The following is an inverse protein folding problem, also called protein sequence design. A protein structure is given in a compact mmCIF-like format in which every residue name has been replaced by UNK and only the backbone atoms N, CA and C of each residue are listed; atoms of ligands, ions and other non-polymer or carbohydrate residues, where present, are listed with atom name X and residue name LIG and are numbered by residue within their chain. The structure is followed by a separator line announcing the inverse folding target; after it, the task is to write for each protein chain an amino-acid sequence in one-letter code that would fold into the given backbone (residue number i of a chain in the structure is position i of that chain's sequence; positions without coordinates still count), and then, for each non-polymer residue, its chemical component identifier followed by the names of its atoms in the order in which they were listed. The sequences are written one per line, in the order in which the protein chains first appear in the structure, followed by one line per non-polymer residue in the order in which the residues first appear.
data_IF_911773577533
#
_entry.id   IF_911773577533
#
_cell.length_a   1.000
_cell.length_b   1.000
_cell.length_c   1.000
_cell.angle_alpha   90.00
_cell.angle_beta   90.00
_cell.angle_gamma   90.00
#
_symmetry.space_group_name_H-M   'P 1'
#
loop_
_entity.id
_entity.type
_entity.pdbx_description
1 polymer ?
#
# COMPACT_ATOMS: atom_id res chain seq x y z
N UNK A 1 -23.38 15.07 -55.66
CA UNK A 1 -22.37 15.00 -55.45
C UNK A 1 -21.48 13.98 -54.90
N UNK A 2 -20.08 13.70 -56.26
CA UNK A 2 -19.54 12.40 -55.81
C UNK A 2 -18.17 13.52 -55.02
N UNK A 3 -18.40 12.67 -54.06
CA UNK A 3 -17.14 13.14 -53.30
C UNK A 3 -15.80 12.26 -54.06
N UNK A 4 -15.26 12.79 -54.33
CA UNK A 4 -13.42 12.39 -55.19
C UNK A 4 -12.69 11.72 -54.44
N UNK A 5 -12.69 10.34 -54.61
CA UNK A 5 -12.39 9.47 -53.86
C UNK A 5 -10.80 9.88 -52.90
N UNK A 6 -10.20 10.59 -53.74
CA UNK A 6 -9.02 11.03 -53.35
C UNK A 6 -9.13 12.33 -52.64
N UNK A 7 -9.90 12.96 -52.29
CA UNK A 7 -10.06 13.88 -51.44
C UNK A 7 -10.88 13.28 -49.75
N UNK A 8 -11.45 12.27 -50.16
CA UNK A 8 -11.69 11.19 -49.05
C UNK A 8 -10.57 10.25 -48.43
N UNK A 9 -9.33 10.38 -48.71
CA UNK A 9 -7.75 9.17 -48.50
C UNK A 9 -7.50 10.16 -47.81
N UNK A 10 -7.40 11.75 -48.17
CA UNK A 10 -6.74 13.12 -47.97
C UNK A 10 -7.31 13.19 -46.33
N UNK A 11 -8.52 13.55 -46.22
CA UNK A 11 -9.52 13.27 -45.14
C UNK A 11 -8.70 12.56 -43.85
N UNK A 12 -9.00 10.94 -44.61
CA UNK A 12 -8.84 10.14 -43.47
C UNK A 12 -7.39 10.20 -43.05
N UNK A 13 -6.60 10.65 -44.07
CA UNK A 13 -4.63 10.65 -43.37
C UNK A 13 -4.84 11.67 -42.17
N UNK A 14 -5.68 13.13 -42.59
CA UNK A 14 -5.67 14.01 -41.69
C UNK A 14 -5.91 13.57 -40.27
N UNK A 15 -7.42 12.85 -40.26
CA UNK A 15 -8.05 12.68 -38.89
C UNK A 15 -6.67 11.51 -38.18
N UNK A 16 -6.06 10.49 -39.12
CA UNK A 16 -4.82 9.54 -38.03
C UNK A 16 -4.09 10.31 -37.81
N UNK A 17 -3.54 11.05 -38.20
CA UNK A 17 -1.88 12.32 -37.95
C UNK A 17 -2.51 12.56 -36.19
N UNK A 18 -4.16 13.22 -36.13
CA UNK A 18 -4.23 13.81 -34.85
C UNK A 18 -4.49 12.83 -33.87
N UNK A 19 -4.73 11.44 -34.31
CA UNK A 19 -5.37 10.56 -33.37
C UNK A 19 -3.94 9.98 -32.32
N UNK A 20 -2.71 10.43 -32.72
CA UNK A 20 -1.34 9.71 -32.02
C UNK A 20 -1.13 11.20 -31.02
N UNK A 21 -1.55 12.14 -30.64
CA UNK A 21 -1.42 12.08 -29.03
C UNK A 21 -2.02 11.57 -28.50
N UNK A 22 -1.18 10.69 -27.99
CA UNK A 22 -0.96 9.96 -26.79
C UNK A 22 -0.62 11.56 -25.74
N UNK A 23 -2.26 11.41 -24.81
CA UNK A 23 -2.09 12.65 -23.69
C UNK A 23 -0.85 11.83 -22.78
N UNK A 24 0.37 11.77 -23.01
CA UNK A 24 1.29 11.42 -21.79
C UNK A 24 0.57 12.50 -20.58
N UNK A 25 -0.04 12.00 -19.79
CA UNK A 25 -0.40 12.92 -18.55
C UNK A 25 0.70 12.58 -17.88
N UNK A 26 1.46 13.66 -18.26
CA UNK A 26 2.49 14.48 -17.43
C UNK A 26 1.83 14.44 -15.84
N UNK A 27 1.80 14.01 -15.28
CA UNK A 27 2.12 13.90 -14.04
C UNK A 27 2.98 14.97 -13.26
N UNK A 28 2.44 15.98 -13.45
CA UNK A 28 2.43 17.48 -13.27
C UNK A 28 1.27 18.01 -12.15
N UNK A 29 1.31 16.91 -11.24
CA UNK A 29 0.52 16.95 -9.76
C UNK A 29 1.52 18.01 -8.91
N UNK A 30 2.20 19.34 -9.77
CA UNK A 30 2.35 20.34 -8.41
C UNK A 30 1.13 21.38 -7.68
N UNK A 31 0.26 19.92 -7.14
CA UNK A 31 -1.06 20.79 -6.13
C UNK A 31 0.27 20.40 -5.22
N UNK A 32 0.82 21.69 -4.43
CA UNK A 32 1.19 21.64 -3.05
C UNK A 32 0.97 20.32 -2.52
N UNK A 33 1.80 19.44 -2.27
CA UNK A 33 1.43 18.00 -1.66
C UNK A 33 0.65 19.17 0.00
N UNK A 34 -0.55 18.53 0.13
CA UNK A 34 -1.29 18.52 1.25
C UNK A 34 -0.36 17.69 2.05
N UNK A 35 0.62 18.01 2.62
CA UNK A 35 1.24 17.59 3.86
C UNK A 35 0.45 16.37 5.02
N UNK A 36 0.15 15.41 4.79
CA UNK A 36 -0.40 14.69 5.27
C UNK A 36 -0.29 14.93 6.83
N UNK A 37 -1.11 15.02 7.93
CA UNK A 37 -0.90 15.11 9.20
C UNK A 37 0.61 14.37 9.55
N UNK A 38 1.77 15.38 10.07
CA UNK A 38 2.61 14.74 11.08
C UNK A 38 2.79 14.18 12.15
N UNK A 39 3.15 12.89 12.75
CA UNK A 39 3.16 12.10 13.79
C UNK A 39 3.36 10.75 13.77
N UNK A 40 2.46 10.53 14.82
CA UNK A 40 2.45 8.34 15.25
C UNK A 40 1.27 8.68 15.61
N UNK A 41 1.05 7.27 14.94
CA UNK A 41 -0.73 6.44 15.70
C UNK A 41 -0.31 5.45 15.99
N UNK A 42 -0.85 4.31 16.57
CA UNK A 42 -0.86 3.14 17.28
C UNK A 42 -2.38 3.24 17.36
N UNK A 43 -2.58 1.67 17.11
CA UNK A 43 -4.08 1.11 17.36
C UNK A 43 -3.62 -1.02 16.76
N UNK A 44 -4.91 -1.36 16.82
CA UNK A 44 -4.65 -2.61 16.48
C UNK A 44 -5.93 -2.90 15.00
N UNK A 45 -5.37 -4.16 14.33
CA UNK A 45 -5.80 -4.44 13.23
C UNK A 45 -6.30 -6.10 13.82
N UNK A 46 -7.56 -5.95 12.90
CA UNK A 46 -7.75 -7.80 13.00
C UNK A 46 -7.49 -8.10 11.83
N UNK A 47 -7.58 -9.41 11.90
CA UNK A 47 -6.66 -10.75 10.89
C UNK A 47 -7.53 -11.20 10.34
N UNK A 48 -8.11 -11.35 8.88
CA UNK A 48 -9.03 -12.75 8.56
C UNK A 48 -7.57 -13.10 7.17
N UNK A 49 -7.94 -14.56 7.50
CA UNK A 49 -7.37 -15.42 6.36
C UNK A 49 -8.08 -16.35 5.43
N UNK A 50 -7.68 -16.53 4.29
CA UNK A 50 -8.87 -16.97 3.15
C UNK A 50 -8.77 -18.33 3.73
N UNK A 51 -7.87 -19.08 4.26
CA UNK A 51 -7.62 -20.26 5.03
C UNK A 51 -7.47 -20.73 6.19
N UNK A 52 -7.39 -21.73 6.86
CA UNK A 52 -6.78 -22.04 7.98
C UNK A 52 -4.98 -22.10 7.66
N UNK A 53 -4.71 -20.87 8.13
CA UNK A 53 -2.98 -21.77 8.70
C UNK A 53 -2.08 -21.78 9.96
N UNK A 54 -1.41 -22.73 9.98
CA UNK A 54 -0.84 -23.12 11.17
C UNK A 54 -0.72 -22.39 12.01
N UNK A 55 -0.30 -21.03 11.62
CA UNK A 55 0.35 -20.25 12.65
C UNK A 55 -0.87 -18.79 12.47
N UNK A 56 -2.06 -19.02 11.96
CA UNK A 56 -3.06 -18.20 11.67
C UNK A 56 -4.11 -18.27 13.16
N UNK A 57 -4.08 -17.58 13.61
CA UNK A 57 -4.98 -17.74 14.83
C UNK A 57 -6.20 -16.20 14.33
N UNK A 58 -7.01 -16.68 13.70
CA UNK A 58 -8.45 -15.85 12.61
C UNK A 58 -8.74 -14.82 13.90
N UNK A 59 -8.79 -13.82 14.07
CA UNK A 59 -9.59 -12.74 14.84
C UNK A 59 -8.29 -11.92 15.86
N UNK A 60 -7.20 -12.67 15.74
CA UNK A 60 -5.96 -12.08 16.12
C UNK A 60 -6.20 -10.94 16.58
N UNK A 61 -5.55 -9.71 16.97
CA UNK A 61 -5.44 -8.58 17.04
C UNK A 61 -3.74 -7.75 17.12
N UNK A 62 -3.25 -7.27 16.01
CA UNK A 62 -1.77 -6.95 16.33
C UNK A 62 -1.57 -5.29 15.95
N UNK A 63 -0.74 -5.23 17.43
CA UNK A 63 -0.89 -3.52 17.41
C UNK A 63 0.01 -3.58 16.45
N UNK A 64 -0.19 -2.16 15.74
CA UNK A 64 0.57 -1.79 15.06
C UNK A 64 0.66 -0.20 15.38
N UNK A 65 1.78 0.62 14.77
CA UNK A 65 2.49 1.89 15.04
C UNK A 65 2.26 2.68 13.58
N UNK A 66 1.66 3.86 13.04
CA UNK A 66 1.98 4.73 11.83
C UNK A 66 2.72 5.37 12.40
N UNK A 67 4.00 5.77 11.51
CA UNK A 67 4.59 7.36 11.29
C UNK A 67 4.72 8.13 10.36
N UNK A 68 4.26 9.23 10.19
CA UNK A 68 4.42 9.91 9.10
C UNK A 68 5.06 11.24 9.45
N UNK A 69 6.38 11.19 9.66
CA UNK A 69 7.31 12.45 9.36
C UNK A 69 8.47 12.95 8.40
N UNK A 70 8.27 13.95 7.96
CA UNK A 70 9.24 14.56 6.82
C UNK A 70 8.95 14.02 5.50
N UNK A 71 7.54 13.66 5.27
CA UNK A 71 6.91 12.56 4.42
C UNK A 71 7.63 11.58 4.14
N UNK A 72 7.66 10.52 5.07
CA UNK A 72 8.69 9.22 4.79
C UNK A 72 8.09 8.47 6.09
N UNK A 73 6.92 7.96 5.92
CA UNK A 73 5.91 7.30 6.13
C UNK A 73 6.69 5.78 6.71
N UNK A 74 6.05 5.66 7.77
CA UNK A 74 6.86 4.01 7.84
C UNK A 74 5.51 3.13 8.62
N UNK A 75 5.45 2.00 8.73
CA UNK A 75 4.58 1.17 9.80
C UNK A 75 5.44 0.34 9.92
N UNK A 76 5.35 0.22 11.93
CA UNK A 76 5.72 -1.08 12.91
C UNK A 76 4.62 -1.57 13.36
N UNK A 77 4.72 -3.08 13.63
CA UNK A 77 4.50 -4.10 14.36
C UNK A 77 4.88 -3.98 15.46
N UNK A 78 4.35 -4.90 16.64
CA UNK A 78 4.63 -5.24 17.71
C UNK A 78 4.80 -6.98 17.57
N UNK A 79 5.83 -7.33 18.06
CA UNK A 79 6.43 -8.67 18.41
C UNK A 79 6.98 -9.15 19.87
N UNK A 80 5.75 -9.39 20.36
CA UNK A 80 5.95 -9.25 22.44
C UNK A 80 5.63 -7.75 22.85
N UNK A 81 5.93 -8.34 24.38
CA UNK A 81 5.78 -7.37 24.99
C UNK A 81 5.59 -5.72 24.67
N UNK A 82 7.10 -5.32 23.82
CA UNK A 82 7.95 -3.87 23.92
C UNK A 82 8.61 -4.08 22.67
N UNK A 83 8.48 -5.18 21.83
CA UNK A 83 9.67 -5.14 20.38
C UNK A 83 8.45 -4.51 19.22
N UNK A 84 8.70 -3.61 18.77
CA UNK A 84 7.89 -3.18 17.79
C UNK A 84 9.33 -2.67 16.66
N UNK A 85 8.90 -3.49 15.69
CA UNK A 85 9.78 -3.64 14.42
C UNK A 85 8.94 -3.40 13.16
N UNK A 86 9.88 -2.12 12.13
CA UNK A 86 9.94 -2.15 10.89
C UNK A 86 9.51 -3.25 10.28
N UNK A 87 8.12 -3.28 9.59
CA UNK A 87 7.06 -4.65 8.83
C UNK A 87 8.66 -4.72 7.60
N UNK A 88 8.56 -4.21 7.09
CA UNK A 88 10.28 -3.88 5.69
C UNK A 88 10.27 -2.41 5.40
N UNK A 89 11.81 -2.55 5.10
CA UNK A 89 12.84 -1.41 5.44
C UNK A 89 12.49 -0.68 3.65
N UNK A 90 11.94 -1.37 2.78
CA UNK A 90 12.00 -1.21 0.95
C UNK A 90 10.70 -1.46 0.61
N UNK A 91 10.09 -0.96 1.41
CA UNK A 91 8.68 -0.64 0.77
C UNK A 91 8.70 0.59 -0.25
N UNK A 92 7.98 -0.20 -1.34
CA UNK A 92 7.91 1.22 -2.54
C UNK A 92 6.62 2.27 -1.86
N UNK A 93 6.28 3.24 -1.60
CA UNK A 93 5.52 3.90 -0.67
C UNK A 93 5.11 5.00 -1.75
N UNK A 94 3.45 5.42 -2.18
CA UNK A 94 2.91 6.39 -2.81
C UNK A 94 1.77 6.60 -2.16
N UNK A 95 2.05 8.09 -1.51
CA UNK A 95 1.51 8.71 -1.35
C UNK A 95 1.02 10.30 -2.20
N UNK A 96 -0.61 10.33 -1.53
CA UNK A 96 -1.45 11.73 -2.45
C UNK A 96 -2.55 12.06 -1.10
N UNK A 97 -2.45 13.59 -1.05
CA UNK A 97 -3.76 13.95 -0.15
C UNK A 97 -3.76 13.31 1.48
N UNK A 98 -2.40 13.21 1.96
CA UNK A 98 -2.55 12.16 3.27
C UNK A 98 -3.25 11.18 3.41
N UNK A 99 -3.00 10.14 2.10
CA UNK A 99 -3.56 8.90 1.98
C UNK A 99 -2.12 8.36 1.61
N UNK A 100 -1.51 7.30 2.21
CA UNK A 100 -0.16 6.85 2.25
C UNK A 100 -0.59 5.19 1.62
N UNK A 101 0.50 4.44 0.35
CA UNK A 101 0.01 2.80 -0.03
C UNK A 101 1.20 2.74 0.00
N UNK A 102 1.57 1.42 0.88
CA UNK A 102 3.24 0.98 0.96
C UNK A 102 2.97 -0.39 0.46
N UNK A 103 3.54 -0.84 -0.51
CA UNK A 103 3.53 -2.24 -1.42
C UNK A 103 4.81 -2.97 -1.55
N UNK A 104 5.06 -4.13 -1.66
CA UNK A 104 6.28 -4.92 -1.49
C UNK A 104 5.53 -6.23 -2.45
N UNK A 105 6.62 -6.63 -3.13
CA UNK A 105 6.35 -8.16 -3.49
C UNK A 105 8.08 -8.89 -3.37
N UNK A 106 8.06 -10.06 -2.87
CA UNK A 106 8.97 -10.92 -2.11
C UNK A 106 8.73 -12.23 -3.26
N UNK A 107 10.00 -12.05 -4.01
CA UNK A 107 9.78 -13.53 -4.74
C UNK A 107 11.45 -14.34 -4.59
N UNK A 108 10.93 -15.73 -4.62
CA UNK A 108 12.27 -16.34 -4.09
C UNK A 108 11.86 -17.69 -3.83
N UNK A 109 12.95 -18.78 -4.23
CA UNK A 109 12.40 -20.15 -3.91
C UNK A 109 11.04 -21.18 -3.99
N UNK A 110 10.44 -20.49 -5.19
CA UNK A 110 8.92 -20.67 -5.52
C UNK A 110 7.95 -19.69 -4.61
N UNK A 111 8.56 -19.13 -3.70
CA UNK A 111 7.55 -18.21 -2.76
C UNK A 111 7.00 -16.81 -4.21
N UNK A 112 6.06 -16.42 -4.27
CA UNK A 112 5.93 -14.75 -4.57
C UNK A 112 4.72 -14.59 -3.60
N UNK A 113 5.01 -13.54 -2.84
CA UNK A 113 4.43 -12.91 -1.64
C UNK A 113 4.19 -11.45 -2.29
N UNK A 114 2.68 -10.92 -2.30
CA UNK A 114 2.36 -9.56 -2.19
C UNK A 114 1.63 -8.98 -0.92
N UNK A 115 2.68 -7.79 -0.58
CA UNK A 115 1.92 -7.48 0.60
C UNK A 115 1.73 -5.50 0.34
N UNK A 116 0.60 -5.15 0.80
CA UNK A 116 0.44 -3.94 0.50
C UNK A 116 -0.50 -3.29 1.80
N UNK A 117 -0.09 -1.83 2.25
CA UNK A 117 -0.67 -1.94 3.34
C UNK A 117 -1.17 -0.02 2.45
N UNK A 118 -2.16 0.42 3.06
CA UNK A 118 -3.19 1.15 2.77
C UNK A 118 -3.13 2.14 3.81
N UNK A 119 -2.77 3.67 4.11
CA UNK A 119 -3.25 4.45 5.27
C UNK A 119 -4.62 5.19 4.99
N UNK A 120 -5.36 6.08 5.04
CA UNK A 120 -6.00 6.63 4.81
C UNK A 120 -6.67 7.32 5.92
N UNK A 121 -7.63 8.16 5.15
CA UNK A 121 -8.07 9.62 6.27
C UNK A 121 -7.35 10.03 7.58
N UNK A 122 -5.80 10.04 7.64
CA UNK A 122 -5.02 10.69 8.41
C UNK A 122 -5.67 12.12 8.39
N UNK A 123 -5.66 12.52 10.02
CA UNK A 123 -5.98 13.86 10.88
C UNK A 123 -5.46 13.92 12.25
N UNK A 124 -5.52 14.59 12.94
CA UNK A 124 -4.73 15.21 14.20
C UNK A 124 -5.03 14.26 15.60
N UNK A 125 -6.46 13.17 15.03
CA UNK A 125 -6.49 12.27 16.32
C UNK A 125 -6.57 11.28 15.42
N UNK A 126 -6.86 10.76 14.19
CA UNK A 126 -7.04 9.39 13.94
C UNK A 126 -5.96 9.33 12.19
N UNK A 127 -6.47 7.40 12.00
CA UNK A 127 -6.12 7.32 10.87
C UNK A 127 -6.78 6.09 10.51
N UNK A 128 -7.19 5.53 9.52
CA UNK A 128 -7.79 4.00 9.03
C UNK A 128 -6.68 3.25 8.67
N UNK A 129 -6.50 2.35 9.09
CA UNK A 129 -5.51 1.76 8.05
C UNK A 129 -5.69 -0.33 7.85
N UNK A 130 -5.40 -0.41 6.37
CA UNK A 130 -5.91 -1.59 6.24
C UNK A 130 -4.52 -2.66 5.08
N UNK A 131 -4.77 -3.64 5.65
CA UNK A 131 -3.18 -4.46 5.07
C UNK A 131 -3.73 -5.70 4.16
N UNK A 132 -2.90 -6.13 3.21
CA UNK A 132 -3.46 -7.46 2.55
C UNK A 132 -2.05 -7.88 2.25
N UNK A 133 -1.85 -8.91 1.92
CA UNK A 133 -0.99 -10.13 1.84
C UNK A 133 -1.36 -10.92 1.19
N UNK A 134 -0.80 -11.16 0.08
CA UNK A 134 -1.18 -12.55 -1.24
C UNK A 134 0.44 -13.64 -1.17
N UNK A 135 0.17 -14.82 -0.99
CA UNK A 135 1.15 -15.48 -1.57
C UNK A 135 0.94 -16.58 -2.20
N UNK A 136 1.65 -16.73 -3.26
CA UNK A 136 1.73 -18.10 -4.40
C UNK A 136 3.24 -18.88 -4.12
N UNK A 137 3.01 -20.00 -3.80
CA UNK A 137 3.71 -21.16 -4.00
C UNK A 137 3.40 -21.76 -4.62
N UNK A 138 3.97 -22.22 -6.26
CA UNK A 138 3.61 -23.48 -7.12
C UNK A 138 4.31 -24.42 -7.06
N UNK A 139 5.54 -24.48 -6.56
CA UNK A 139 6.13 -25.80 -6.14
C UNK A 139 5.59 -26.36 -5.11
N UNK A 140 4.83 -26.04 -4.23
CA UNK A 140 3.88 -27.58 -3.63
C UNK A 140 2.79 -27.58 -4.31
N UNK A 141 2.59 -29.03 -3.73
CA UNK A 141 1.59 -30.03 -4.81
C UNK A 141 0.11 -28.70 -4.84
N UNK A 142 -1.07 -29.08 -5.28
CA UNK A 142 -2.14 -28.20 -5.68
C UNK A 142 -3.01 -27.86 -4.20
N UNK A 143 -3.59 -29.17 -3.60
CA UNK A 143 -3.80 -29.15 -2.55
C UNK A 143 -3.82 -28.63 -1.12
N UNK A 144 -2.09 -27.96 -1.37
CA UNK A 144 -1.26 -27.96 0.19
C UNK A 144 -1.71 -26.30 0.52
N UNK A 145 -1.89 -26.48 1.68
CA UNK A 145 -2.86 -24.97 2.38
C UNK A 145 -1.94 -23.81 2.08
N UNK A 146 -0.51 -24.01 2.15
CA UNK A 146 0.50 -22.78 1.47
C UNK A 146 0.59 -22.60 0.41
N UNK A 147 0.29 -23.51 -0.53
CA UNK A 147 0.33 -23.07 -2.04
C UNK A 147 -0.37 -21.85 -2.61
N UNK A 148 -1.54 -21.28 -2.08
CA UNK A 148 -2.17 -19.98 -2.19
C UNK A 148 -3.24 -19.38 -1.08
N UNK A 149 -2.91 -18.51 -0.41
CA UNK A 149 -3.54 -18.06 0.68
C UNK A 149 -3.79 -16.37 0.60
N UNK A 150 -4.01 -15.69 0.69
CA UNK A 150 -4.16 -14.50 1.32
C UNK A 150 -4.58 -14.23 3.10
N UNK A 151 -3.86 -12.74 3.58
CA UNK A 151 -4.24 -12.63 4.50
C UNK A 151 -4.71 -11.35 4.36
N UNK A 152 -5.51 -10.39 5.22
CA UNK A 152 -6.11 -9.19 5.54
C UNK A 152 -6.26 -8.52 6.86
N UNK A 153 -6.38 -7.50 7.29
CA UNK A 153 -5.94 -6.83 8.16
C UNK A 153 -7.22 -5.67 7.72
N UNK A 154 -7.88 -5.07 9.03
CA UNK A 154 -8.21 -3.62 9.05
C UNK A 154 -8.03 -2.91 10.51
N UNK A 155 -8.46 -1.51 10.52
CA UNK A 155 -7.69 -1.39 11.93
C UNK A 155 -8.60 0.48 11.58
N UNK A 156 -8.32 0.96 13.07
CA UNK A 156 -8.60 2.20 13.10
C UNK A 156 -7.03 2.57 14.30
N UNK A 157 -6.31 3.41 14.10
CA UNK A 157 -4.96 3.79 15.01
C UNK A 157 -5.53 5.23 15.47
N UNK A 158 -5.25 5.31 16.51
CA UNK A 158 -5.53 6.97 17.56
C UNK A 158 -4.13 7.70 17.36
N UNK A 159 -3.91 8.89 16.87
CA UNK A 159 -2.45 9.57 17.39
C UNK A 159 -2.31 9.58 18.54
N UNK A 160 -0.72 9.51 18.92
CA UNK A 160 -0.31 9.56 20.23
C UNK A 160 0.75 10.67 19.91
N UNK A 161 1.08 11.21 19.40
CA UNK A 161 1.96 12.52 19.14
C UNK A 161 2.24 12.88 17.86
N UNK A 162 2.62 14.31 17.90
CA UNK A 162 2.71 15.52 16.59
C UNK A 162 4.01 15.12 16.45
N UNK A 163 5.02 14.56 17.27
CA UNK A 163 6.21 14.48 16.86
C UNK A 163 6.77 12.73 16.75
N UNK A 164 7.61 12.31 15.75
CA UNK A 164 7.80 11.08 15.57
C UNK A 164 9.02 10.71 16.95
N UNK A 165 9.90 11.74 17.50
CA UNK A 165 11.29 11.69 17.98
C UNK A 165 10.72 10.62 19.59
N UNK A 166 9.54 10.01 19.80
CA UNK A 166 9.02 9.66 21.02
C UNK A 166 8.92 8.23 20.45
N UNK A 167 9.01 7.64 19.37
CA UNK A 167 9.26 6.43 18.38
C UNK A 167 10.20 6.00 18.65
N UNK A 168 11.27 6.90 18.12
CA UNK A 168 12.86 6.19 17.72
C UNK A 168 13.63 5.87 18.71
N UNK A 169 12.81 6.38 20.41
CA UNK A 169 13.92 6.51 21.39
C UNK A 169 13.46 5.06 22.04
N UNK A 170 12.31 4.53 21.66
CA UNK A 170 11.11 3.26 22.15
C UNK A 170 11.70 1.95 21.31
N UNK A 171 11.66 2.70 20.02
CA UNK A 171 12.36 1.07 19.12
C UNK A 171 13.71 0.82 19.13
N UNK A 172 14.90 1.76 19.84
CA UNK A 172 15.63 1.01 19.74
C UNK A 172 16.52 0.63 21.49
N UNK A 173 15.71 0.39 22.00
CA UNK A 173 16.19 0.16 23.59
C UNK A 173 15.58 -1.78 23.85
#
# INVERSE_FOLDING_TARGET
MELDLKKLIILLACFYIVSCGSASIKDNIDTPLLQGAAGAWTGKISQFTTKELPDSQEGEMFEVVFLNCNNNPEIWMKFGDDDYRKIYEDYLVISNAGNHLFNKIIDGDGWVETQSWAVSAIDDERAAIQWNRMVSNPALDSDHNLRIFGQMGYGELTRISSSCDIWVDNANK
#
